data_IF_103946034777
#
_entry.id   IF_103946034777
#
_cell.length_a   1.000
_cell.length_b   1.000
_cell.length_c   1.000
_cell.angle_alpha   90.00
_cell.angle_beta   90.00
_cell.angle_gamma   90.00
#
_symmetry.space_group_name_H-M   'P 1'
#
loop_
_entity.id
_entity.type
_entity.pdbx_description
1 polymer ?
#
# COMPACT_ATOMS: atom_id res chain seq x y z
N UNK A 1 15.08 -12.93 -17.79
CA UNK A 1 15.65 -12.10 -18.00
C UNK A 1 14.87 -11.41 -19.01
N UNK A 2 13.76 -11.53 -19.35
CA UNK A 2 13.11 -10.01 -20.10
C UNK A 2 11.84 -10.08 -18.67
N UNK A 3 11.93 -10.70 -17.77
CA UNK A 3 10.74 -10.61 -16.78
C UNK A 3 11.46 -9.34 -15.70
N UNK A 4 12.99 -9.39 -15.51
CA UNK A 4 13.39 -8.71 -14.75
C UNK A 4 13.54 -7.14 -15.56
N UNK A 5 13.63 -7.14 -17.00
CA UNK A 5 13.86 -5.66 -17.23
C UNK A 5 12.24 -4.91 -17.80
N UNK A 6 11.55 -6.08 -17.61
CA UNK A 6 9.71 -5.21 -17.95
C UNK A 6 9.69 -4.95 -15.48
N UNK A 7 9.88 -5.40 -14.64
CA UNK A 7 9.74 -5.11 -13.39
C UNK A 7 11.11 -3.93 -13.51
N UNK A 8 12.08 -3.35 -13.93
CA UNK A 8 12.92 -2.73 -13.60
C UNK A 8 12.23 -0.85 -14.76
N UNK A 9 11.85 -1.75 -15.65
CA UNK A 9 11.01 -0.56 -16.37
C UNK A 9 10.31 0.02 -15.81
N UNK A 10 9.60 -0.84 -15.29
CA UNK A 10 8.18 -0.37 -14.18
C UNK A 10 8.45 0.48 -13.17
N UNK A 11 9.02 -0.13 -12.12
CA UNK A 11 9.73 0.68 -11.08
C UNK A 11 10.51 1.98 -11.41
N UNK A 12 10.90 1.94 -12.51
CA UNK A 12 12.03 3.90 -12.83
C UNK A 12 10.62 4.38 -13.26
N UNK A 13 9.16 3.58 -14.45
CA UNK A 13 7.99 4.51 -14.83
C UNK A 13 7.50 5.02 -13.14
N UNK A 14 7.76 4.08 -12.52
CA UNK A 14 6.47 4.49 -11.23
C UNK A 14 6.96 5.82 -10.35
N UNK A 15 8.20 5.41 -10.12
CA UNK A 15 9.74 6.26 -9.34
C UNK A 15 9.52 7.77 -9.92
N UNK A 16 9.39 7.69 -11.17
CA UNK A 16 9.76 8.44 -12.24
C UNK A 16 8.12 9.82 -11.99
N UNK A 17 7.35 9.17 -12.15
CA UNK A 17 5.75 9.56 -12.81
C UNK A 17 4.90 9.90 -11.18
N UNK A 18 5.61 9.72 -10.07
CA UNK A 18 4.75 9.67 -8.69
C UNK A 18 5.49 10.63 -8.07
N UNK A 19 7.50 10.79 -8.33
CA UNK A 19 8.02 12.21 -8.14
C UNK A 19 7.76 13.54 -9.21
N UNK A 20 7.38 13.11 -10.20
CA UNK A 20 6.83 14.05 -11.05
C UNK A 20 5.57 14.78 -10.69
N UNK A 21 4.44 13.44 -9.75
CA UNK A 21 3.52 14.14 -9.79
C UNK A 21 3.45 14.90 -8.24
N UNK A 22 4.36 14.22 -7.15
CA UNK A 22 4.38 14.88 -5.94
C UNK A 22 4.73 16.45 -6.31
N UNK A 23 5.94 16.74 -7.15
CA UNK A 23 6.56 18.07 -7.41
C UNK A 23 5.26 19.10 -8.20
N UNK A 24 4.77 18.75 -8.67
CA UNK A 24 3.99 19.75 -9.77
C UNK A 24 2.95 20.00 -8.31
N UNK A 25 2.58 18.76 -7.44
CA UNK A 25 1.71 19.64 -5.93
C UNK A 25 2.09 20.32 -5.27
N UNK A 26 3.49 19.62 -4.74
CA UNK A 26 4.26 20.78 -4.28
C UNK A 26 4.60 22.22 -4.42
N UNK A 27 5.04 21.99 -5.72
CA UNK A 27 5.00 23.46 -6.68
C UNK A 27 3.59 24.27 -7.12
N UNK A 28 2.75 23.70 -6.96
CA UNK A 28 1.43 24.13 -6.88
C UNK A 28 0.58 24.56 -5.53
N UNK A 29 1.24 24.24 -4.78
CA UNK A 29 0.15 24.31 -3.55
C UNK A 29 1.13 25.01 -2.12
N UNK A 30 2.45 24.98 -2.54
CA UNK A 30 3.17 25.15 -1.42
C UNK A 30 3.01 24.49 0.06
N UNK A 31 4.01 24.83 0.96
CA UNK A 31 3.76 24.13 1.97
C UNK A 31 2.75 24.48 2.85
N UNK A 32 2.16 25.48 2.91
CA UNK A 32 0.84 25.89 3.32
C UNK A 32 -0.44 25.02 3.01
N UNK A 33 -0.79 25.24 1.49
CA UNK A 33 -1.71 24.22 0.81
C UNK A 33 -1.39 23.07 1.05
N UNK A 34 -0.48 22.48 1.04
CA UNK A 34 -0.19 20.79 1.43
C UNK A 34 -0.89 20.47 2.97
N UNK A 35 -0.05 21.39 3.65
CA UNK A 35 -0.94 21.05 5.56
C UNK A 35 -2.21 21.27 5.26
N UNK A 36 -2.82 22.31 4.48
CA UNK A 36 -4.28 22.58 4.76
C UNK A 36 -4.74 21.36 3.77
N UNK A 37 -4.44 20.67 2.78
CA UNK A 37 -5.03 19.25 2.36
C UNK A 37 -5.10 18.15 3.31
N UNK A 38 -3.70 18.17 4.33
CA UNK A 38 -4.21 17.42 5.68
C UNK A 38 -4.78 17.33 6.48
N UNK A 39 -5.00 18.69 6.69
CA UNK A 39 -6.01 19.25 8.02
C UNK A 39 -7.39 18.87 7.68
N UNK A 40 -7.95 18.70 6.13
CA UNK A 40 -8.96 18.09 5.96
C UNK A 40 -8.95 16.82 5.47
N UNK A 41 -8.32 16.36 5.56
CA UNK A 41 -7.84 14.66 5.58
C UNK A 41 -8.27 14.06 3.66
N UNK A 42 -8.48 15.09 3.15
CA UNK A 42 -8.29 14.94 1.51
C UNK A 42 -7.52 14.89 0.74
N UNK A 43 -7.22 13.89 -0.54
CA UNK A 43 -6.70 13.35 -1.20
C UNK A 43 -6.05 15.12 -1.87
N UNK A 44 -4.51 15.30 -2.34
CA UNK A 44 -4.46 16.50 -2.36
C UNK A 44 -4.75 16.92 -3.77
N UNK A 45 -4.74 15.96 -4.64
CA UNK A 45 -5.61 16.23 -6.52
C UNK A 45 -7.15 16.69 -5.74
N UNK A 46 -7.58 16.21 -4.71
CA UNK A 46 -8.99 17.15 -4.75
C UNK A 46 -9.24 18.49 -4.06
N UNK A 47 -8.18 18.49 -3.01
CA UNK A 47 -7.89 19.72 -2.83
C UNK A 47 -7.41 20.73 -3.78
N UNK A 48 -6.43 20.46 -4.78
CA UNK A 48 -5.94 21.31 -5.66
C UNK A 48 -7.33 21.54 -6.95
N UNK A 49 -8.53 20.70 -7.03
CA UNK A 49 -9.26 20.80 -7.28
C UNK A 49 -10.65 22.14 -6.61
N UNK A 50 -10.40 22.23 -5.72
CA UNK A 50 -11.11 22.77 -5.01
C UNK A 50 -10.54 24.18 -5.16
N UNK A 51 -8.99 24.08 -5.09
CA UNK A 51 -8.58 25.61 -4.78
C UNK A 51 -8.35 26.21 -5.97
N UNK A 52 -8.21 25.85 -7.01
CA UNK A 52 -7.84 26.40 -8.67
C UNK A 52 -8.93 26.65 -9.36
N UNK A 53 -10.15 26.20 -8.47
CA UNK A 53 -12.15 26.65 -9.70
C UNK A 53 -11.84 26.48 -11.08
N UNK A 54 -10.69 25.21 -10.86
CA UNK A 54 -10.82 25.16 -12.25
C UNK A 54 -11.92 24.04 -12.99
N UNK A 55 -12.73 24.41 -14.00
CA UNK A 55 -14.42 23.61 -14.35
C UNK A 55 -13.41 21.98 -14.66
N UNK A 56 -12.28 21.87 -15.53
CA UNK A 56 -11.76 20.85 -15.93
C UNK A 56 -11.13 20.06 -14.27
N UNK A 57 -10.87 20.43 -13.72
CA UNK A 57 -10.18 19.63 -12.38
C UNK A 57 -11.34 18.96 -11.49
N UNK A 58 -12.26 20.04 -11.10
CA UNK A 58 -13.78 19.64 -10.64
C UNK A 58 -13.95 18.29 -11.21
N UNK A 59 -13.94 17.98 -12.52
CA UNK A 59 -15.01 16.66 -12.78
C UNK A 59 -13.87 16.11 -13.11
N UNK A 60 -12.64 15.72 -13.15
CA UNK A 60 -11.77 14.74 -13.63
C UNK A 60 -11.31 14.38 -12.55
N UNK A 61 -10.91 14.98 -11.48
CA UNK A 61 -10.26 14.67 -10.22
C UNK A 61 -11.24 13.28 -9.26
N UNK A 62 -12.13 13.69 -9.34
CA UNK A 62 -12.78 12.52 -8.95
C UNK A 62 -13.47 11.23 -9.60
N UNK A 63 -13.55 11.97 -10.86
CA UNK A 63 -13.16 10.29 -11.40
C UNK A 63 -12.13 8.98 -11.87
N UNK A 64 -10.78 10.37 -11.35
CA UNK A 64 -9.46 9.49 -11.43
C UNK A 64 -9.37 9.13 -9.99
N UNK A 65 -9.77 9.85 -8.91
CA UNK A 65 -9.94 9.36 -7.54
C UNK A 65 -10.61 7.50 -7.78
N UNK A 66 -11.74 7.76 -7.66
CA UNK A 66 -12.49 6.67 -7.69
C UNK A 66 -12.38 5.59 -9.03
N UNK A 67 -11.32 5.59 -9.80
CA UNK A 67 -10.58 4.69 -10.96
C UNK A 67 -9.76 4.17 -10.18
N UNK A 68 -9.00 5.30 -9.75
CA UNK A 68 -7.10 4.80 -8.52
C UNK A 68 -7.88 3.76 -7.64
N UNK A 69 -9.11 4.34 -6.73
CA UNK A 69 -9.81 3.31 -5.39
C UNK A 69 -10.08 2.33 -5.82
N UNK A 70 -10.81 2.24 -7.22
CA UNK A 70 -11.39 1.05 -7.80
C UNK A 70 -10.58 -0.20 -7.66
N UNK A 71 -9.38 0.21 -8.47
CA UNK A 71 -8.63 -0.53 -9.28
C UNK A 71 -7.85 -1.02 -7.64
N UNK A 72 -7.16 0.13 -7.23
CA UNK A 72 -6.59 -0.51 -5.62
C UNK A 72 -7.34 -1.91 -4.75
N UNK A 73 -8.61 -0.87 -4.95
CA UNK A 73 -9.20 -2.50 -4.15
C UNK A 73 -9.50 -3.61 -4.75
N UNK A 74 -10.05 -3.75 -6.03
CA UNK A 74 -9.69 -5.12 -6.52
C UNK A 74 -8.64 -5.65 -6.29
N UNK A 75 -7.34 -5.25 -6.45
CA UNK A 75 -6.14 -5.71 -6.66
C UNK A 75 -5.51 -6.32 -4.90
N UNK A 76 -6.06 -5.70 -3.78
CA UNK A 76 -6.32 -5.95 -2.92
C UNK A 76 -7.29 -7.02 -2.39
N UNK A 77 -8.36 -7.04 -2.74
CA UNK A 77 -9.35 -7.93 -2.38
C UNK A 77 -9.14 -9.55 -2.72
N UNK A 78 -8.48 -9.59 -4.27
CA UNK A 78 -7.89 -10.64 -4.66
C UNK A 78 -6.83 -11.35 -4.30
N UNK A 79 -5.51 -10.43 -3.66
CA UNK A 79 -4.99 -11.24 -2.85
C UNK A 79 -4.83 -11.51 -1.40
N UNK A 80 -6.22 -10.63 -0.75
CA UNK A 80 -6.78 -11.42 0.56
C UNK A 80 -7.54 -12.54 0.39
N UNK A 81 -8.07 -12.80 -0.78
CA UNK A 81 -9.07 -14.17 -1.17
C UNK A 81 -8.05 -15.03 -0.88
N UNK A 82 -6.60 -14.89 -1.89
CA UNK A 82 -5.61 -16.34 -2.04
C UNK A 82 -4.89 -16.23 -0.86
N UNK A 83 -4.56 -15.35 -0.19
CA UNK A 83 -3.86 -15.21 0.98
C UNK A 83 -4.37 -16.33 2.36
N UNK A 84 -6.09 -15.61 2.50
CA UNK A 84 -6.64 -16.15 3.34
C UNK A 84 -6.94 -17.58 3.09
N UNK A 85 -6.92 -17.84 1.79
CA UNK A 85 -7.50 -19.02 1.42
C UNK A 85 -6.27 -20.13 1.40
N UNK A 86 -4.71 -19.47 1.23
CA UNK A 86 -3.63 -20.19 1.91
C UNK A 86 -3.64 -20.41 2.82
N UNK A 87 -3.30 -19.09 3.85
CA UNK A 87 -3.43 -19.50 5.13
C UNK A 87 -4.18 -21.06 5.87
N UNK A 88 -5.55 -20.58 5.53
CA UNK A 88 -6.84 -21.07 6.25
C UNK A 88 -6.19 -22.90 5.51
N UNK A 89 -5.56 -22.89 4.65
CA UNK A 89 -5.27 -24.42 4.02
C UNK A 89 -4.08 -25.15 4.81
N UNK A 90 -3.27 -24.09 5.15
CA UNK A 90 -2.27 -24.48 5.93
C UNK A 90 -2.20 -24.99 7.18
N UNK A 91 -3.06 -23.96 7.57
CA UNK A 91 -2.76 -23.54 9.58
C UNK A 91 -4.10 -24.87 10.24
N UNK A 92 -5.22 -24.64 9.32
CA UNK A 92 -6.53 -25.40 9.30
C UNK A 92 -7.00 -26.28 8.68
N UNK A 93 -5.89 -27.17 8.39
CA UNK A 93 -6.33 -27.65 6.78
C UNK A 93 -7.78 -28.66 7.22
N UNK A 94 -8.19 -29.14 8.28
CA UNK A 94 -9.24 -30.22 8.34
C UNK A 94 -10.65 -29.00 8.65
N UNK A 95 -10.71 -27.84 8.92
CA UNK A 95 -11.41 -26.53 9.25
C UNK A 95 -11.80 -26.49 7.63
N UNK A 96 -10.46 -26.23 6.91
CA UNK A 96 -10.56 -25.33 5.61
C UNK A 96 -11.18 -26.58 4.88
N UNK A 97 -11.50 -27.45 4.66
CA UNK A 97 -11.94 -28.86 3.89
C UNK A 97 -13.70 -28.83 4.11
N UNK A 98 -14.17 -28.50 4.96
CA UNK A 98 -15.43 -28.02 5.28
C UNK A 98 -16.27 -26.92 4.52
N UNK A 99 -15.27 -25.87 3.72
CA UNK A 99 -15.95 -24.84 3.25
C UNK A 99 -15.47 -25.12 1.61
N UNK A 100 -16.37 -25.35 0.84
CA UNK A 100 -16.24 -24.65 -0.22
C UNK A 100 -15.06 -23.12 -0.98
N UNK A 101 -14.55 -23.29 -1.76
CA UNK A 101 -14.24 -22.56 -2.45
C UNK A 101 -14.79 -20.96 -2.69
N UNK A 102 -15.84 -21.22 -2.97
CA UNK A 102 -16.98 -19.92 -3.02
C UNK A 102 -17.35 -19.58 -1.86
N UNK A 103 -17.46 -20.02 -1.15
CA UNK A 103 -17.83 -19.85 0.58
C UNK A 103 -17.08 -19.25 0.94
N UNK A 104 -15.54 -19.62 0.97
CA UNK A 104 -14.83 -18.88 1.39
C UNK A 104 -14.34 -17.87 0.99
N UNK A 105 -14.50 -17.74 -0.17
CA UNK A 105 -14.37 -16.32 -1.22
C UNK A 105 -15.21 -15.24 -0.76
N UNK A 106 -16.63 -15.78 -0.61
CA UNK A 106 -17.96 -14.93 -0.35
C UNK A 106 -17.49 -14.26 0.98
N UNK A 107 -17.24 -14.91 1.87
CA UNK A 107 -16.88 -14.73 3.44
C UNK A 107 -16.36 -13.47 3.51
N UNK A 108 -14.93 -13.65 2.65
CA UNK A 108 -13.52 -13.00 2.73
C UNK A 108 -13.88 -11.71 2.22
N UNK A 109 -14.73 -11.84 1.37
CA UNK A 109 -15.75 -10.62 0.07
C UNK A 109 -16.15 -9.84 1.49
N UNK A 110 -17.27 -10.35 2.32
CA UNK A 110 -18.18 -10.13 3.13
C UNK A 110 -17.45 -9.40 4.15
N UNK A 111 -16.18 -10.01 4.88
CA UNK A 111 -15.80 -9.59 6.14
C UNK A 111 -14.84 -7.71 5.23
N UNK A 112 -14.28 -8.56 4.22
CA UNK A 112 -13.36 -6.91 4.20
C UNK A 112 -14.78 -5.93 3.40
N UNK A 113 -15.41 -6.19 2.49
CA UNK A 113 -16.35 -4.90 2.31
C UNK A 113 -17.09 -4.19 3.97
N UNK A 114 -17.24 -5.44 5.00
CA UNK A 114 -18.00 -4.80 6.26
C UNK A 114 -16.68 -3.73 6.76
N UNK A 115 -15.28 -4.33 6.88
CA UNK A 115 -14.27 -3.59 7.30
C UNK A 115 -14.51 -2.41 6.74
N UNK A 116 -14.69 -2.18 5.30
CA UNK A 116 -14.16 -1.07 5.33
C UNK A 116 -15.14 -0.13 4.34
N UNK A 117 -16.57 -0.38 4.96
CA UNK A 117 -17.41 0.50 5.41
C UNK A 117 -17.20 0.91 6.73
N UNK A 118 -16.86 -0.31 8.11
CA UNK A 118 -16.53 0.45 9.30
C UNK A 118 -15.95 1.88 9.15
N UNK A 119 -14.69 1.42 8.41
CA UNK A 119 -13.62 2.18 8.62
C UNK A 119 -13.70 3.31 7.95
N UNK A 120 -14.89 3.57 6.74
CA UNK A 120 -14.90 4.66 6.04
C UNK A 120 -16.01 5.46 6.99
N UNK A 121 -16.82 5.25 7.65
CA UNK A 121 -17.68 5.16 8.94
C UNK A 121 -16.71 6.02 9.87
N UNK A 122 -15.79 5.53 10.53
CA UNK A 122 -15.22 6.07 11.53
C UNK A 122 -14.22 7.42 11.27
N UNK A 123 -13.64 7.18 10.13
CA UNK A 123 -13.12 8.73 8.84
C UNK A 123 -11.86 8.75 9.71
N UNK A 124 -10.90 7.76 10.03
CA UNK A 124 -9.57 7.79 10.38
C UNK A 124 -8.84 8.60 9.56
N UNK A 125 -7.82 9.35 9.77
CA UNK A 125 -7.00 9.99 8.98
C UNK A 125 -6.19 8.86 8.09
N UNK A 126 -5.96 9.78 6.79
CA UNK A 126 -5.79 8.29 5.75
C UNK A 126 -4.22 8.49 5.70
N UNK A 127 -3.68 9.69 6.39
CA UNK A 127 -1.84 9.76 6.64
C UNK A 127 -1.55 8.69 7.66
N UNK A 128 -2.41 8.63 8.88
CA UNK A 128 -2.28 7.78 9.78
C UNK A 128 -1.76 6.26 9.36
N UNK A 129 -3.17 6.31 8.54
CA UNK A 129 -3.49 4.62 8.04
C UNK A 129 -2.37 4.22 6.99
N UNK A 130 -2.04 5.41 6.28
CA UNK A 130 -1.04 4.95 5.18
C UNK A 130 0.24 4.63 5.91
N UNK A 131 0.96 5.36 7.39
CA UNK A 131 1.86 5.49 8.23
C UNK A 131 1.65 3.85 8.59
N UNK A 132 0.54 3.31 9.47
CA UNK A 132 0.38 2.19 9.81
C UNK A 132 0.77 0.59 9.16
N UNK A 133 -0.02 1.08 7.64
CA UNK A 133 0.05 -0.24 6.43
C UNK A 133 1.55 -0.08 5.89
N UNK A 134 1.71 1.06 5.17
CA UNK A 134 2.96 1.20 4.14
C UNK A 134 3.97 1.42 5.11
N UNK A 135 3.94 1.80 6.27
CA UNK A 135 5.52 2.59 7.00
C UNK A 135 5.77 1.11 7.61
N UNK A 136 4.64 0.32 8.27
CA UNK A 136 5.08 -0.83 9.12
C UNK A 136 5.02 -2.50 8.39
N UNK A 137 3.68 -2.57 7.82
CA UNK A 137 3.42 -3.84 7.32
C UNK A 137 3.95 -3.96 5.97
N UNK A 138 3.70 -3.46 5.22
CA UNK A 138 4.34 -3.47 3.74
C UNK A 138 6.16 -3.06 4.23
N UNK A 139 6.63 -2.57 5.09
CA UNK A 139 8.09 -2.25 4.76
C UNK A 139 8.28 -3.72 5.59
N UNK A 140 7.70 -4.09 6.41
CA UNK A 140 8.31 -5.26 6.94
C UNK A 140 8.22 -7.06 5.91
N UNK A 141 6.87 -6.76 4.95
CA UNK A 141 6.51 -7.67 3.80
C UNK A 141 7.83 -7.73 3.15
N UNK A 142 7.98 -6.49 2.45
CA UNK A 142 8.98 -6.05 1.41
C UNK A 142 10.48 -6.03 1.37
N UNK A 143 10.82 -5.83 2.54
CA UNK A 143 12.51 -5.03 3.16
C UNK A 143 12.77 -6.47 3.75
N UNK A 144 11.72 -6.22 5.24
CA UNK A 144 12.45 -7.50 6.19
C UNK A 144 12.30 -8.54 6.07
N UNK A 145 10.89 -9.57 5.81
CA UNK A 145 10.38 -10.84 5.51
C UNK A 145 11.50 -11.64 4.35
N UNK A 146 11.86 -11.09 3.27
CA UNK A 146 12.64 -11.52 2.64
C UNK A 146 14.28 -12.29 2.92
N UNK A 147 14.83 -10.81 3.76
CA UNK A 147 16.15 -10.88 3.96
C UNK A 147 16.26 -12.53 5.47
N UNK A 148 15.04 -12.31 6.26
CA UNK A 148 15.03 -13.68 7.06
C UNK A 148 14.54 -14.50 5.99
N UNK A 149 13.98 -14.50 4.72
CA UNK A 149 13.75 -15.89 4.43
C UNK A 149 14.59 -16.59 3.47
N UNK A 150 15.73 -14.98 2.96
CA UNK A 150 17.22 -15.99 2.48
C UNK A 150 17.98 -16.79 3.75
N UNK A 151 18.25 -16.12 4.68
CA UNK A 151 19.08 -16.77 6.19
C UNK A 151 18.33 -18.02 6.17
N UNK A 152 17.02 -18.69 6.24
CA UNK A 152 16.17 -19.62 6.43
C UNK A 152 16.49 -21.15 5.76
N UNK A 153 15.96 -20.29 4.21
CA UNK A 153 15.56 -21.02 3.37
C UNK A 153 16.92 -21.40 2.19
N UNK A 154 17.47 -22.66 2.67
CA UNK A 154 19.11 -23.49 1.94
C UNK A 154 19.34 -23.05 0.24
N UNK A 155 18.16 -23.00 -0.31
CA UNK A 155 18.07 -22.66 -1.80
C UNK A 155 18.69 -20.95 -2.08
N UNK A 156 18.15 -20.14 -1.45
CA UNK A 156 18.30 -18.75 -0.86
C UNK A 156 19.81 -17.99 -0.16
N UNK A 157 20.20 -19.14 0.66
CA UNK A 157 21.22 -19.12 1.11
C UNK A 157 22.68 -17.95 0.76
N UNK A 158 22.56 -17.86 -0.36
CA UNK A 158 24.00 -17.44 -1.22
C UNK A 158 23.50 -15.97 -1.44
N UNK A 159 22.33 -15.60 -1.53
CA UNK A 159 21.60 -13.82 -1.39
C UNK A 159 21.85 -13.35 0.39
N UNK A 160 21.68 -13.69 1.54
CA UNK A 160 21.68 -14.20 2.82
C UNK A 160 22.72 -12.63 3.26
N UNK A 161 23.68 -12.77 2.38
CA UNK A 161 25.16 -12.06 2.88
C UNK A 161 25.82 -11.00 1.80
N UNK A 162 25.07 -10.67 0.61
CA UNK A 162 25.14 -9.81 0.01
C UNK A 162 24.94 -8.74 0.56
N UNK A 163 25.75 -7.39 -0.08
CA UNK A 163 25.85 -6.13 0.09
C UNK A 163 24.12 -5.19 0.24
N UNK A 164 23.69 -5.79 -0.77
CA UNK A 164 22.70 -5.38 -1.87
C UNK A 164 21.26 -5.98 -0.66
N UNK A 165 21.34 -6.78 -0.09
CA UNK A 165 20.34 -7.56 0.93
C UNK A 165 20.22 -7.20 2.39
N UNK A 166 21.87 -6.42 2.48
CA UNK A 166 22.12 -5.92 4.20
C UNK A 166 21.62 -4.55 3.58
N UNK A 167 21.63 -3.67 2.41
CA UNK A 167 21.36 -2.35 2.18
C UNK A 167 19.21 -2.43 2.31
N UNK A 168 19.01 -3.02 1.86
CA UNK A 168 17.43 -3.60 1.74
C UNK A 168 17.21 -3.38 2.92
N UNK A 169 17.71 -4.26 4.00
CA UNK A 169 17.10 -4.11 5.42
C UNK A 169 17.45 -3.37 6.08
N UNK A 170 19.22 -2.76 5.84
CA UNK A 170 18.65 -1.55 6.99
C UNK A 170 18.13 -0.07 6.45
N UNK A 171 17.16 -0.04 5.03
CA UNK A 171 16.19 0.47 4.72
C UNK A 171 14.95 0.20 4.70
N UNK A 172 14.75 -0.74 4.99
CA UNK A 172 13.17 -1.19 5.57
C UNK A 172 13.14 -0.97 7.24
N UNK A 173 14.51 -1.29 7.86
CA UNK A 173 14.34 -0.65 8.97
C UNK A 173 14.38 0.54 9.64
N UNK A 174 14.86 1.38 8.88
CA UNK A 174 14.75 2.91 8.94
C UNK A 174 13.54 3.51 8.42
N UNK A 175 12.69 2.99 7.33
CA UNK A 175 11.47 3.33 7.44
C UNK A 175 10.39 2.79 8.09
N UNK A 176 10.74 1.37 8.80
CA UNK A 176 9.51 1.03 10.14
C UNK A 176 10.01 1.90 11.07
N UNK A 177 10.91 2.45 11.77
CA UNK A 177 11.37 3.07 12.45
C UNK A 177 10.84 4.63 12.32
N UNK A 178 11.23 5.35 11.43
CA UNK A 178 10.49 6.42 10.90
C UNK A 178 9.01 6.32 11.30
N UNK A 179 8.19 5.19 10.82
CA UNK A 179 6.85 5.15 10.65
C UNK A 179 6.37 4.65 11.88
N UNK A 180 7.17 4.13 12.76
CA UNK A 180 6.33 3.67 14.44
C UNK A 180 6.84 5.13 14.97
N UNK A 181 7.99 5.82 15.31
CA UNK A 181 7.47 6.91 15.82
C UNK A 181 6.83 8.05 14.97
N UNK A 182 6.31 8.29 14.13
CA UNK A 182 5.55 8.96 13.70
C UNK A 182 4.17 8.65 14.60
N UNK A 183 3.61 7.37 14.60
CA UNK A 183 2.45 7.17 15.02
C UNK A 183 2.41 7.14 16.57
N UNK A 184 3.52 6.97 17.35
CA UNK A 184 3.59 7.39 18.80
C UNK A 184 3.75 8.88 19.06
N UNK A 185 4.43 9.68 18.46
CA UNK A 185 4.87 11.04 18.34
C UNK A 185 3.87 12.35 18.19
N UNK A 186 3.27 11.57 17.08
CA UNK A 186 1.65 12.03 16.32
C UNK A 186 1.88 13.30 15.85
#
# INVERSE_FOLDING_TARGET
REVSKVELVTAIMLVTFTMFFVWSCALALGADGMDAAREQNVPVLSYLANETHAPFMAWISPIIAICAIITSYFGHLLGTEEGTAYLLRSVAPNFAARFSTSTLRLTVNIFVFVTAVIVAVLNPSILDMISVVGGVFVAFLVYIMPVLLFNKATAFKHYARRPDTIFVLVVGLVIMGVAVRNIIVG
#
